data_IF_685017760712
#
_entry.id   IF_685017760712
#
_cell.length_a   1.000
_cell.length_b   1.000
_cell.length_c   1.000
_cell.angle_alpha   90.00
_cell.angle_beta   90.00
_cell.angle_gamma   90.00
#
_symmetry.space_group_name_H-M   'P 1'
#
loop_
_entity.id
_entity.type
_entity.pdbx_description
1 polymer ?
#
# COMPACT_ATOMS: atom_id res chain seq x y z
N UNK A 1 23.62 -35.34 18.87
CA UNK A 1 22.25 -34.82 18.62
C UNK A 1 21.38 -35.52 18.34
N UNK A 2 20.23 -35.71 18.98
CA UNK A 2 19.27 -36.90 19.09
C UNK A 2 18.59 -36.45 17.74
N UNK A 3 17.61 -37.44 17.98
CA UNK A 3 16.89 -38.14 16.54
C UNK A 3 15.50 -37.28 16.03
N UNK A 4 15.12 -37.41 17.42
CA UNK A 4 13.65 -36.44 18.23
C UNK A 4 14.27 -34.70 18.09
N UNK A 5 15.59 -34.01 18.22
CA UNK A 5 16.00 -32.79 17.75
C UNK A 5 15.88 -32.60 16.36
N UNK A 6 16.75 -33.11 15.51
CA UNK A 6 16.64 -33.29 14.35
C UNK A 6 15.41 -33.13 13.19
N UNK A 7 14.23 -34.15 14.13
CA UNK A 7 13.22 -34.56 13.15
C UNK A 7 11.94 -32.58 13.74
N UNK A 8 12.85 -32.73 15.01
CA UNK A 8 11.47 -31.19 15.24
C UNK A 8 12.41 -30.14 14.41
N UNK A 9 13.47 -30.33 14.29
CA UNK A 9 14.14 -28.76 13.47
C UNK A 9 13.41 -29.26 12.33
N UNK A 10 13.48 -30.02 11.60
CA UNK A 10 12.78 -30.27 10.16
C UNK A 10 11.70 -29.84 9.90
N UNK A 11 10.97 -30.13 11.02
CA UNK A 11 9.13 -29.68 11.09
C UNK A 11 9.22 -28.30 11.02
N UNK A 12 10.21 -27.33 11.77
CA UNK A 12 10.15 -26.15 12.31
C UNK A 12 10.13 -25.52 10.85
N UNK A 13 11.46 -25.69 9.80
CA UNK A 13 11.93 -25.19 9.17
C UNK A 13 10.86 -25.53 7.80
N UNK A 14 10.53 -26.85 7.67
CA UNK A 14 9.53 -26.84 6.63
C UNK A 14 7.94 -26.08 6.93
N UNK A 15 7.29 -25.87 8.33
CA UNK A 15 6.29 -24.94 8.44
C UNK A 15 6.66 -23.84 7.95
N UNK A 16 7.94 -23.19 8.51
CA UNK A 16 8.32 -21.40 7.99
C UNK A 16 7.96 -21.72 6.81
N UNK A 17 8.80 -22.27 5.70
CA UNK A 17 8.65 -21.85 4.65
C UNK A 17 7.67 -22.46 3.93
N UNK A 18 6.84 -23.01 4.34
CA UNK A 18 5.48 -23.30 3.63
C UNK A 18 4.17 -22.00 4.06
N UNK A 19 4.69 -21.49 5.34
CA UNK A 19 3.42 -20.36 5.52
C UNK A 19 4.70 -19.27 4.74
N UNK A 20 5.84 -19.13 4.72
CA UNK A 20 6.39 -17.99 4.09
C UNK A 20 6.01 -18.00 2.43
N UNK A 21 5.95 -19.21 2.08
CA UNK A 21 5.36 -19.58 0.61
C UNK A 21 3.91 -18.92 0.11
N UNK A 22 3.09 -19.78 0.88
CA UNK A 22 1.40 -19.02 0.69
C UNK A 22 1.25 -17.74 1.08
N UNK A 23 1.89 -17.21 2.36
CA UNK A 23 2.10 -15.67 2.17
C UNK A 23 2.20 -15.03 1.35
N UNK A 24 3.37 -14.90 0.57
CA UNK A 24 3.99 -14.55 -0.29
C UNK A 24 2.80 -14.56 -1.80
N UNK A 25 2.62 -15.47 -1.93
CA UNK A 25 1.80 -16.38 -3.20
C UNK A 25 0.76 -15.11 -2.75
N UNK A 26 -0.15 -15.54 -1.83
CA UNK A 26 -1.68 -14.75 -2.16
C UNK A 26 -1.33 -12.94 -1.74
N UNK A 27 -0.09 -12.80 -0.71
CA UNK A 27 0.02 -11.05 -1.13
C UNK A 27 0.17 -10.73 -2.39
N UNK A 28 1.17 -11.63 -3.15
CA UNK A 28 1.19 -11.36 -4.51
C UNK A 28 0.26 -10.62 -5.28
N UNK A 29 -0.83 -11.69 -5.07
CA UNK A 29 -1.94 -11.52 -6.13
C UNK A 29 -2.95 -10.56 -5.29
N UNK A 30 -2.83 -10.47 -4.15
CA UNK A 30 -3.47 -8.67 -3.72
C UNK A 30 -2.79 -7.53 -4.40
N UNK A 31 -1.36 -7.34 -4.18
CA UNK A 31 -0.08 -6.54 -4.77
C UNK A 31 -0.29 -6.29 -6.26
N UNK A 32 -1.01 -7.17 -6.94
CA UNK A 32 -1.17 -7.38 -8.19
C UNK A 32 -2.50 -6.64 -8.57
N UNK A 33 -3.69 -6.80 -7.41
CA UNK A 33 -4.87 -5.76 -7.82
C UNK A 33 -4.76 -4.49 -8.27
N UNK A 34 -5.69 -4.44 -9.07
CA UNK A 34 -5.18 -2.50 -9.42
C UNK A 34 -5.92 -1.58 -8.76
N UNK A 35 -5.06 -0.95 -7.65
CA UNK A 35 -5.66 -0.08 -6.67
C UNK A 35 -4.98 1.01 -6.64
N UNK A 36 -5.48 2.02 -5.11
CA UNK A 36 -4.50 3.38 -4.95
C UNK A 36 -3.09 3.34 -4.97
N UNK A 37 -2.68 2.04 -4.19
CA UNK A 37 -1.19 1.75 -3.97
C UNK A 37 -0.74 2.05 -5.21
N UNK A 38 -0.72 0.79 -6.26
CA UNK A 38 -0.71 0.96 -7.34
C UNK A 38 -0.38 2.33 -7.93
N UNK A 39 -1.55 3.03 -8.01
CA UNK A 39 -1.83 3.91 -8.67
C UNK A 39 -0.64 5.30 -8.59
N UNK A 40 -0.67 5.18 -6.92
CA UNK A 40 0.76 6.05 -6.11
C UNK A 40 2.07 5.55 -6.50
N UNK A 41 2.46 4.18 -6.63
CA UNK A 41 3.88 3.91 -6.96
C UNK A 41 4.08 4.44 -8.01
N UNK A 42 3.32 4.25 -9.27
CA UNK A 42 3.48 4.66 -10.87
C UNK A 42 3.93 6.19 -10.87
N UNK A 43 2.56 7.01 -10.14
CA UNK A 43 2.57 8.42 -10.17
C UNK A 43 4.25 8.95 -9.47
N UNK A 44 4.57 8.31 -8.32
CA UNK A 44 5.71 8.52 -7.74
C UNK A 44 6.86 8.28 -8.17
N UNK A 45 7.31 7.12 -8.68
CA UNK A 45 8.17 6.54 -9.87
C UNK A 45 8.63 6.97 -10.68
N UNK A 46 7.39 7.35 -11.56
CA UNK A 46 7.74 8.20 -12.68
C UNK A 46 8.24 9.61 -12.88
N UNK A 47 7.77 10.50 -11.64
CA UNK A 47 7.86 11.82 -11.45
C UNK A 47 9.42 11.97 -10.63
N UNK A 48 9.63 10.71 -9.56
CA UNK A 48 11.18 10.97 -8.68
C UNK A 48 12.63 11.24 -9.98
N UNK A 49 12.78 12.44 -9.62
CA UNK A 49 14.30 13.06 -10.36
C UNK A 49 15.39 11.81 -10.06
N UNK A 50 15.24 11.32 -9.31
CA UNK A 50 16.79 10.30 -8.82
C UNK A 50 15.97 9.30 -8.19
N UNK A 51 16.54 7.76 -8.39
CA UNK A 51 16.32 6.71 -7.90
C UNK A 51 14.70 6.65 -7.54
N UNK A 52 14.03 7.12 -8.79
CA UNK A 52 12.48 6.68 -8.87
C UNK A 52 12.44 5.30 -9.08
N UNK A 53 13.64 4.28 -9.38
CA UNK A 53 13.34 3.16 -9.82
C UNK A 53 13.30 2.02 -7.72
N UNK A 54 13.72 2.96 -7.02
CA UNK A 54 13.48 2.41 -6.08
C UNK A 54 12.32 2.92 -5.21
N UNK A 55 11.41 3.46 -5.45
CA UNK A 55 10.05 3.99 -4.99
C UNK A 55 9.20 2.79 -3.84
N UNK A 56 8.87 1.66 -4.95
CA UNK A 56 8.63 0.76 -4.35
C UNK A 56 9.07 0.65 -2.95
N UNK A 57 10.11 0.24 -3.09
CA UNK A 57 10.68 0.04 -1.67
C UNK A 57 9.78 0.78 -0.51
N UNK A 58 10.62 2.46 -0.72
CA UNK A 58 10.08 2.86 0.41
C UNK A 58 8.59 2.69 0.68
N UNK A 59 7.63 3.22 -0.53
CA UNK A 59 6.32 3.08 -0.25
C UNK A 59 6.00 1.74 0.34
N UNK A 60 6.33 0.51 0.21
CA UNK A 60 6.13 -0.63 0.77
C UNK A 60 6.55 -0.58 2.29
N UNK A 61 7.98 -0.38 2.45
CA UNK A 61 8.30 0.15 4.21
C UNK A 61 6.65 1.23 4.95
N UNK A 62 6.01 1.45 4.11
CA UNK A 62 5.39 2.33 4.91
C UNK A 62 3.65 1.55 4.58
N UNK A 63 3.40 0.67 3.81
CA UNK A 63 2.75 -0.24 3.75
C UNK A 63 2.96 -0.98 5.19
N UNK A 64 4.21 -1.80 5.11
CA UNK A 64 4.49 -2.78 6.15
C UNK A 64 4.81 -2.28 7.31
N UNK A 65 4.67 -1.19 8.13
CA UNK A 65 4.41 -0.57 8.84
C UNK A 65 3.15 -0.46 9.41
N UNK A 66 2.02 -0.51 9.01
CA UNK A 66 0.69 -0.63 9.00
C UNK A 66 0.21 -1.74 9.26
N UNK A 67 1.03 -2.69 8.36
CA UNK A 67 0.77 -4.20 8.14
C UNK A 67 0.78 -4.78 9.63
N UNK A 68 2.02 -4.18 9.76
CA UNK A 68 2.56 -4.79 11.78
C UNK A 68 1.55 -4.64 12.44
N UNK A 69 1.10 -3.03 12.42
CA UNK A 69 0.12 -2.51 13.50
C UNK A 69 -1.16 -3.55 13.66
N UNK A 70 -1.76 -3.31 12.12
CA UNK A 70 -2.77 -4.43 11.96
C UNK A 70 -2.71 -6.31 12.34
N UNK A 71 -1.80 -6.12 12.17
CA UNK A 71 -1.54 -7.88 12.61
C UNK A 71 -1.21 -8.05 14.01
N UNK A 72 -0.65 -7.07 14.92
CA UNK A 72 -0.49 -7.12 16.41
C UNK A 72 -2.24 -6.95 17.08
N UNK A 73 -2.93 -5.74 16.05
CA UNK A 73 -4.25 -5.41 16.08
C UNK A 73 -5.11 -6.94 16.84
N UNK A 74 -4.82 -7.50 15.47
CA UNK A 74 -5.73 -8.59 15.19
C UNK A 74 -5.61 -9.88 16.04
N UNK A 75 -3.96 -10.05 16.54
CA UNK A 75 -3.28 -10.91 17.35
C UNK A 75 -4.12 -10.83 18.71
N UNK A 76 -4.48 -9.23 18.90
CA UNK A 76 -4.62 -9.06 20.40
C UNK A 76 -6.35 -9.70 20.40
N UNK A 77 -6.79 -9.97 19.26
CA UNK A 77 -8.51 -10.31 19.16
C UNK A 77 -9.11 -9.10 19.14
N UNK A 78 -8.76 -7.77 18.27
CA UNK A 78 -9.37 -6.66 17.76
C UNK A 78 -10.15 -6.35 16.57
N UNK A 79 -10.83 -7.92 16.40
CA UNK A 79 -11.19 -7.84 14.41
C UNK A 79 -12.47 -7.82 14.59
N UNK A 80 -13.33 -7.69 15.85
CA UNK A 80 -14.60 -7.73 15.85
C UNK A 80 -14.82 -6.00 15.87
N UNK A 81 -13.86 -5.00 15.65
CA UNK A 81 -14.10 -3.54 15.42
C UNK A 81 -14.82 -3.47 14.00
N UNK A 82 -14.13 -4.09 13.70
CA UNK A 82 -14.50 -4.23 11.69
C UNK A 82 -16.15 -5.14 11.40
N UNK A 83 -16.35 -5.58 12.48
CA UNK A 83 -17.61 -5.98 11.94
C UNK A 83 -18.85 -4.38 12.73
N UNK A 84 -18.29 -3.57 12.63
CA UNK A 84 -18.73 -2.69 13.15
C UNK A 84 -19.05 -2.21 11.74
N UNK A 85 -20.31 -1.48 11.51
CA UNK A 85 -21.05 -0.92 10.76
C UNK A 85 -20.37 0.48 10.86
N UNK A 86 -20.55 1.36 11.84
CA UNK A 86 -19.73 2.88 11.94
C UNK A 86 -18.16 2.78 11.28
N UNK A 87 -17.71 1.99 11.96
CA UNK A 87 -16.22 1.81 11.69
C UNK A 87 -15.78 1.30 10.57
N UNK A 88 -16.74 0.35 9.67
CA UNK A 88 -16.44 0.25 8.27
C UNK A 88 -16.66 1.58 7.21
N UNK A 89 -17.58 2.36 8.07
CA UNK A 89 -18.50 3.72 7.41
C UNK A 89 -17.20 4.61 7.33
N UNK A 90 -17.16 4.70 8.67
CA UNK A 90 -15.82 5.91 8.78
C UNK A 90 -14.90 6.02 7.75
N UNK A 91 -13.95 4.43 7.86
CA UNK A 91 -12.69 4.30 7.36
C UNK A 91 -13.34 4.46 5.52
N UNK A 92 -14.51 3.70 5.33
CA UNK A 92 -14.85 4.17 3.39
C UNK A 92 -14.52 5.87 3.17
N UNK A 93 -15.55 6.58 4.11
CA UNK A 93 -15.25 7.89 4.06
C UNK A 93 -14.38 8.66 4.06
N UNK A 94 -13.24 8.73 5.17
CA UNK A 94 -12.47 9.47 5.20
C UNK A 94 -11.53 8.67 3.95
N UNK A 95 -11.51 7.69 3.59
CA UNK A 95 -10.42 6.90 2.43
C UNK A 95 -10.81 7.82 1.11
N UNK A 96 -12.12 7.64 0.99
CA UNK A 96 -12.80 8.04 0.02
C UNK A 96 -12.26 9.43 -0.38
N UNK A 97 -12.64 10.34 1.01
CA UNK A 97 -12.37 11.71 0.40
C UNK A 97 -10.56 12.09 0.12
N UNK A 98 -9.54 11.18 0.87
CA UNK A 98 -7.92 11.58 0.64
C UNK A 98 -8.12 10.79 -0.98
N UNK A 99 -8.78 9.56 -1.13
CA UNK A 99 -8.40 9.28 -2.69
C UNK A 99 -9.10 10.16 -3.57
N UNK A 100 -9.72 10.53 -3.60
CA UNK A 100 -10.98 12.12 -3.78
C UNK A 100 -9.82 12.69 -4.34
N UNK A 101 -9.24 13.38 -3.14
CA UNK A 101 -8.21 14.85 -3.21
C UNK A 101 -6.94 14.43 -3.69
N UNK A 102 -6.42 13.52 -3.59
CA UNK A 102 -5.47 13.17 -4.27
C UNK A 102 -5.16 12.93 -5.61
N UNK A 103 -6.58 12.18 -6.74
CA UNK A 103 -7.06 11.97 -8.09
C UNK A 103 -6.93 13.29 -8.28
N UNK A 104 -7.43 14.46 -7.78
CA UNK A 104 -7.79 15.59 -7.95
C UNK A 104 -6.45 16.37 -8.33
N UNK A 105 -5.66 16.32 -7.06
CA UNK A 105 -4.68 17.26 -7.15
C UNK A 105 -3.98 16.62 -8.50
N UNK A 106 -3.37 15.68 -8.82
CA UNK A 106 -2.72 15.13 -10.28
C UNK A 106 -3.21 15.42 -10.90
N UNK A 107 -4.56 15.17 -11.40
CA UNK A 107 -5.41 16.10 -12.88
C UNK A 107 -5.33 17.38 -12.94
N UNK A 108 -5.11 18.08 -11.69
CA UNK A 108 -5.26 19.19 -11.78
C UNK A 108 -3.47 19.77 -12.05
N UNK A 109 -2.78 19.43 -11.82
CA UNK A 109 -1.21 19.87 -12.05
C UNK A 109 -0.73 19.38 -13.69
N UNK A 110 -1.05 18.11 -14.17
CA UNK A 110 -1.16 17.94 -15.01
C UNK A 110 -1.27 19.11 -16.46
N UNK A 111 -2.72 19.51 -15.77
CA UNK A 111 -3.29 20.48 -17.00
C UNK A 111 -2.74 21.93 -16.49
N UNK A 112 -2.20 22.00 -15.06
CA UNK A 112 -1.68 23.62 -15.02
C UNK A 112 -0.38 23.86 -16.12
N UNK A 113 0.43 22.25 -16.91
CA UNK A 113 1.31 22.61 -17.19
C UNK A 113 3.07 22.38 -16.72
N UNK A 114 2.91 22.23 -15.26
CA UNK A 114 4.15 22.33 -14.41
C UNK A 114 4.56 21.33 -14.22
N UNK A 115 5.38 20.44 -15.06
CA UNK A 115 6.19 18.95 -14.96
C UNK A 115 7.16 19.00 -13.71
N UNK A 116 7.42 20.76 -13.35
CA UNK A 116 7.75 21.03 -11.87
C UNK A 116 7.08 21.14 -11.14
N UNK A 117 6.64 19.79 -10.14
CA UNK A 117 5.88 20.34 -8.90
C UNK A 117 6.71 21.21 -8.28
N UNK A 118 6.54 22.39 -7.73
CA UNK A 118 7.67 23.51 -7.26
C UNK A 118 8.21 22.87 -5.57
N UNK A 119 7.94 21.54 -5.54
CA UNK A 119 8.43 21.39 -4.08
C UNK A 119 10.19 20.17 -4.23
N UNK A 120 10.65 20.31 -5.50
CA UNK A 120 11.72 19.61 -5.89
C UNK A 120 12.78 20.19 -6.34
N UNK A 121 12.76 21.85 -6.30
CA UNK A 121 13.94 22.54 -6.48
C UNK A 121 14.44 23.59 -5.14
N UNK A 122 15.37 22.90 -4.91
CA UNK A 122 16.27 23.39 -3.84
C UNK A 122 16.24 24.36 -2.53
N UNK A 123 17.10 24.20 -1.65
CA UNK A 123 17.00 25.15 -0.29
C UNK A 123 17.38 26.48 -0.35
N UNK A 124 17.41 27.05 -1.88
CA UNK A 124 18.09 28.30 -2.04
C UNK A 124 17.03 28.87 -3.04
N UNK A 125 15.74 30.25 -2.41
CA UNK A 125 14.81 30.95 -3.57
C UNK A 125 13.51 30.90 -3.01
N UNK A 126 13.17 31.69 -1.74
CA UNK A 126 11.53 32.74 -2.24
C UNK A 126 10.75 32.79 -2.74
N UNK A 127 9.66 32.40 -1.86
CA UNK A 127 8.43 32.18 -2.66
C UNK A 127 7.68 30.99 -3.41
N UNK A 128 7.05 30.40 -1.90
CA UNK A 128 6.00 29.56 -2.49
C UNK A 128 5.21 29.51 -1.07
N UNK A 129 3.85 29.68 -0.65
CA UNK A 129 3.11 29.35 0.47
C UNK A 129 3.35 27.86 1.33
N UNK A 130 3.15 27.83 2.76
CA UNK A 130 3.31 27.15 3.71
C UNK A 130 2.88 25.85 2.97
N UNK A 131 4.01 24.72 3.01
CA UNK A 131 3.21 23.60 2.45
C UNK A 131 2.21 22.88 4.01
N UNK A 132 0.96 22.69 3.08
CA UNK A 132 -0.12 22.13 4.46
C UNK A 132 0.35 20.62 4.23
N UNK A 133 -0.13 20.70 5.89
CA UNK A 133 0.55 19.30 6.00
C UNK A 133 0.31 17.98 5.66
N UNK A 134 -0.81 18.30 4.04
CA UNK A 134 -1.60 16.88 3.73
C UNK A 134 -0.24 16.51 2.47
N UNK A 135 0.00 17.59 1.88
CA UNK A 135 1.22 18.01 1.12
C UNK A 135 2.85 17.08 1.36
N UNK A 136 3.33 17.45 2.46
CA UNK A 136 4.41 17.19 2.74
C UNK A 136 4.01 15.06 3.43
N UNK A 137 2.94 15.03 3.92
CA UNK A 137 3.20 13.42 3.77
C UNK A 137 2.99 12.84 2.72
N UNK A 138 2.55 13.48 1.68
CA UNK A 138 2.42 12.67 0.18
C UNK A 138 3.90 12.56 -0.43
N UNK A 139 4.63 13.53 0.05
CA UNK A 139 5.85 13.96 -0.68
C UNK A 139 6.67 12.84 0.08
N UNK A 140 6.33 12.43 0.93
CA UNK A 140 7.54 11.34 1.50
C UNK A 140 6.65 9.85 1.16
N UNK A 141 7.49 9.02 0.44
CA UNK A 141 7.00 7.97 -0.30
C UNK A 141 6.74 6.82 1.02
N UNK A 142 7.27 6.96 2.14
CA UNK A 142 6.96 5.47 3.50
C UNK A 142 5.88 6.21 3.91
N UNK A 143 5.67 7.30 4.04
CA UNK A 143 4.14 8.13 4.72
C UNK A 143 2.80 8.11 4.05
N UNK A 144 3.09 8.34 2.35
CA UNK A 144 2.29 8.16 1.67
C UNK A 144 1.29 6.63 1.75
N UNK A 145 2.88 5.94 1.21
CA UNK A 145 2.52 4.66 1.21
C UNK A 145 1.27 3.88 2.54
N UNK A 146 1.57 4.49 4.01
CA UNK A 146 0.57 3.91 4.72
C UNK A 146 -0.66 5.22 4.66
N UNK A 147 -0.66 5.99 4.48
CA UNK A 147 -2.18 6.69 3.99
C UNK A 147 -2.71 5.89 2.50
N UNK A 148 -2.34 5.73 1.67
CA UNK A 148 -3.09 5.82 0.78
C UNK A 148 -3.01 3.82 0.91
N UNK A 149 -2.28 3.48 1.87
CA UNK A 149 -3.27 1.54 2.29
C UNK A 149 -4.46 1.68 3.03
N UNK A 150 -4.27 2.75 3.86
CA UNK A 150 -5.15 2.98 5.31
C UNK A 150 -6.42 3.52 4.49
N UNK A 151 -6.62 4.34 3.19
CA UNK A 151 -7.41 4.68 2.46
C UNK A 151 -8.64 3.84 1.48
N UNK A 152 -7.85 2.72 1.57
CA UNK A 152 -8.13 1.63 0.58
C UNK A 152 -9.09 0.68 1.58
N UNK A 153 -10.36 0.12 1.68
CA UNK A 153 -11.41 -0.51 2.46
C UNK A 153 -10.81 -1.69 1.58
N UNK A 154 -10.73 -1.74 0.60
CA UNK A 154 -10.19 -3.36 -0.02
C UNK A 154 -9.00 -3.67 1.21
N UNK A 155 -7.70 -3.07 1.53
CA UNK A 155 -6.97 -3.56 1.83
C UNK A 155 -7.22 -3.99 3.56
N UNK A 156 -8.25 -3.00 4.41
CA UNK A 156 -9.11 -3.66 5.45
C UNK A 156 -9.69 -4.86 5.44
N UNK A 157 -10.33 -5.37 4.58
CA UNK A 157 -11.48 -6.14 3.81
C UNK A 157 -10.67 -7.59 4.08
N UNK A 158 -9.23 -7.37 3.19
CA UNK A 158 -8.17 -8.22 2.81
C UNK A 158 -8.02 -8.75 4.65
N UNK A 159 -7.49 -7.58 5.32
CA UNK A 159 -6.73 -8.45 6.62
C UNK A 159 -7.99 -8.69 7.36
N UNK A 160 -9.01 -8.62 7.39
CA UNK A 160 -9.93 -8.89 8.44
C UNK A 160 -10.30 -10.52 7.63
N UNK A 161 -10.51 -10.50 6.32
CA UNK A 161 -10.97 -12.22 5.79
C UNK A 161 -9.65 -12.51 5.47
N UNK A 162 -9.02 -12.70 4.70
CA UNK A 162 -7.74 -13.83 4.61
C UNK A 162 -6.23 -13.73 5.70
N UNK A 163 -6.24 -11.88 5.72
CA UNK A 163 -4.87 -12.41 7.60
C UNK A 163 -5.82 -12.79 8.00
N UNK A 164 -6.84 -12.77 8.30
CA UNK A 164 -7.25 -13.06 9.84
C UNK A 164 -7.30 -14.96 9.79
N UNK A 165 -7.84 -15.33 8.20
CA UNK A 165 -7.43 -17.01 8.58
C UNK A 165 -6.54 -17.55 8.22
N UNK A 166 -5.43 -16.55 7.84
CA UNK A 166 -3.89 -17.67 7.91
C UNK A 166 -3.55 -17.74 9.02
N UNK A 167 -3.81 -15.93 9.88
CA UNK A 167 -3.41 -15.90 11.20
C UNK A 167 -4.20 -17.69 11.92
N UNK A 168 -5.42 -17.48 11.86
CA UNK A 168 -5.74 -18.58 12.84
C UNK A 168 -5.42 -19.96 11.94
N UNK A 169 -5.16 -20.26 11.16
CA UNK A 169 -5.08 -21.64 10.16
C UNK A 169 -3.52 -22.27 10.54
N UNK A 170 -2.87 -21.41 10.72
CA UNK A 170 -1.25 -20.90 10.53
C UNK A 170 -1.01 -21.49 12.58
N UNK A 171 -1.52 -21.15 13.30
CA UNK A 171 -1.79 -21.11 14.84
C UNK A 171 -0.89 -19.78 14.84
N UNK A 172 -0.69 -18.53 14.43
CA UNK A 172 0.49 -17.63 14.16
C UNK A 172 -0.08 -16.82 15.72
N UNK A 173 1.07 -16.58 16.13
CA UNK A 173 0.64 -16.15 17.68
C UNK A 173 1.79 -15.46 18.33
N UNK A 174 1.74 -14.67 19.57
CA UNK A 174 3.19 -13.89 20.28
C UNK A 174 4.43 -15.14 20.57
N UNK A 175 3.28 -16.15 20.67
CA UNK A 175 4.03 -16.96 20.94
C UNK A 175 4.93 -18.25 20.27
N UNK A 176 4.58 -18.43 19.38
CA UNK A 176 4.60 -18.73 18.11
C UNK A 176 5.92 -17.48 17.01
N UNK A 177 6.44 -16.96 17.70
CA UNK A 177 6.99 -16.22 16.37
C UNK A 177 7.59 -16.59 15.17
N UNK A 178 7.99 -17.85 15.24
CA UNK A 178 8.69 -18.55 13.85
C UNK A 178 7.45 -17.93 13.11
N UNK A 179 6.46 -18.03 13.07
CA UNK A 179 5.34 -18.45 11.75
C UNK A 179 4.51 -17.21 12.32
N UNK A 180 4.48 -16.64 12.49
CA UNK A 180 4.35 -14.81 12.60
C UNK A 180 5.70 -14.43 11.80
N UNK A 181 6.73 -14.12 12.23
CA UNK A 181 8.12 -13.90 11.20
C UNK A 181 7.85 -14.43 9.70
N UNK A 182 7.62 -15.97 9.16
CA UNK A 182 7.49 -16.31 8.08
C UNK A 182 6.18 -15.46 7.30
N UNK A 183 5.07 -15.93 8.03
CA UNK A 183 3.82 -14.75 7.67
C UNK A 183 4.17 -13.72 7.29
N UNK A 184 4.68 -12.67 8.13
CA UNK A 184 5.06 -11.00 7.66
C UNK A 184 6.22 -11.03 6.65
N UNK A 185 7.54 -11.87 6.77
CA UNK A 185 8.24 -12.05 5.62
C UNK A 185 7.73 -12.05 4.12
N UNK A 186 7.02 -13.23 4.52
CA UNK A 186 6.55 -13.79 3.10
C UNK A 186 5.43 -12.83 2.51
N UNK A 187 4.67 -12.14 2.81
CA UNK A 187 3.37 -11.16 3.11
C UNK A 187 4.24 -9.86 2.57
N UNK A 188 5.53 -9.72 2.85
CA UNK A 188 6.13 -8.25 2.46
C UNK A 188 6.95 -8.56 1.42
N UNK A 189 7.52 -9.57 1.54
CA UNK A 189 8.30 -10.01 0.19
C UNK A 189 7.21 -10.31 -0.86
N UNK A 190 6.23 -10.42 -0.73
CA UNK A 190 5.27 -10.34 -2.40
C UNK A 190 4.85 -9.06 -2.52
N UNK A 191 4.39 -7.81 -1.52
CA UNK A 191 4.52 -6.78 -1.92
C UNK A 191 6.23 -5.93 -2.58
N UNK A 192 6.99 -6.10 -1.70
CA UNK A 192 8.13 -5.69 -2.52
C UNK A 192 8.48 -6.48 -3.62
N UNK A 193 8.12 -7.16 -4.01
CA UNK A 193 8.95 -7.99 -5.55
C UNK A 193 7.52 -7.42 -6.76
N UNK A 194 6.65 -7.19 -6.00
CA UNK A 194 5.62 -6.76 -7.29
C UNK A 194 5.56 -5.32 -7.62
N UNK A 195 6.23 -4.27 -6.28
CA UNK A 195 6.18 -2.96 -6.18
C UNK A 195 7.64 -2.67 -6.69
N UNK A 196 8.29 -2.81 -6.67
CA UNK A 196 9.61 -3.11 -7.01
C UNK A 196 9.42 -3.13 -8.45
N UNK A 197 9.28 -4.22 -9.08
CA UNK A 197 8.98 -3.90 -10.48
C UNK A 197 8.00 -3.14 -11.24
N UNK A 198 7.39 -2.34 -10.41
CA UNK A 198 6.15 -1.31 -10.81
C UNK A 198 6.83 -0.25 -10.88
N UNK A 199 8.01 0.22 -9.97
CA UNK A 199 8.73 1.13 -9.82
C UNK A 199 9.44 1.22 -10.68
N UNK A 200 10.38 0.21 -11.38
CA UNK A 200 11.51 -0.11 -12.10
C UNK A 200 11.03 0.42 -13.45
N UNK A 201 9.66 -0.57 -13.81
CA UNK A 201 8.86 0.03 -15.37
C UNK A 201 8.27 1.34 -15.16
N UNK A 202 7.67 1.67 -14.36
CA UNK A 202 7.00 3.65 -13.88
C UNK A 202 8.55 4.35 -13.99
N UNK A 203 9.48 4.33 -13.66
CA UNK A 203 10.93 5.05 -13.08
C UNK A 203 11.46 5.13 -15.03
N UNK A 204 11.84 4.02 -15.48
CA UNK A 204 12.30 3.80 -17.13
C UNK A 204 11.90 3.99 -17.95
N UNK A 205 10.20 2.92 -18.03
CA UNK A 205 9.72 3.15 -19.17
C UNK A 205 8.78 4.41 -19.36
N UNK A 206 8.20 5.17 -18.16
CA UNK A 206 7.20 6.47 -18.83
C UNK A 206 7.91 7.29 -18.46
N UNK A 207 9.35 8.01 -17.90
CA UNK A 207 9.69 8.65 -18.53
C UNK A 207 10.38 8.96 -20.07
N UNK A 208 10.50 8.08 -20.93
CA UNK A 208 10.94 7.76 -22.46
C UNK A 208 10.02 8.40 -23.21
N UNK A 209 8.51 8.07 -22.34
CA UNK A 209 7.49 8.22 -23.51
C UNK A 209 7.01 9.25 -23.86
N UNK A 210 6.99 10.10 -24.61
CA UNK A 210 6.16 11.43 -25.34
C UNK A 210 5.48 11.83 -24.40
N UNK A 211 5.19 13.20 -24.30
CA UNK A 211 4.97 13.88 -22.62
C UNK A 211 3.40 13.90 -23.26
N UNK A 212 2.75 13.91 -24.37
CA UNK A 212 1.27 13.46 -24.02
C UNK A 212 0.76 12.47 -23.24
N UNK A 213 1.87 10.92 -24.21
CA UNK A 213 1.29 9.83 -23.32
C UNK A 213 1.78 9.51 -21.86
N UNK A 214 2.60 10.47 -21.55
CA UNK A 214 2.99 10.46 -19.75
C UNK A 214 1.86 11.29 -19.36
N UNK A 215 1.34 12.65 -20.18
CA UNK A 215 0.22 13.22 -19.21
C UNK A 215 -0.89 12.39 -19.20
N UNK A 216 -1.28 11.48 -20.15
CA UNK A 216 -2.52 10.42 -20.13
C UNK A 216 -2.63 9.60 -19.33
N UNK A 217 -1.47 9.04 -19.29
CA UNK A 217 -1.17 7.79 -17.65
C UNK A 217 -1.28 8.37 -16.75
N UNK A 218 -0.92 9.72 -16.37
CA UNK A 218 -0.92 10.10 -15.31
C UNK A 218 -2.42 10.71 -15.06
N UNK A 219 -3.49 10.87 -15.91
CA UNK A 219 -4.76 11.76 -16.05
C UNK A 219 -5.49 10.11 -15.70
N UNK A 220 -5.25 9.55 -16.47
CA UNK A 220 -5.95 7.93 -16.50
C UNK A 220 -5.91 7.55 -14.73
N UNK A 221 -4.80 7.23 -14.45
CA UNK A 221 -4.30 7.56 -12.99
C UNK A 221 -5.52 8.01 -11.74
N UNK A 222 -4.93 9.66 -12.06
CA UNK A 222 -5.46 10.49 -11.26
C UNK A 222 -7.08 10.44 -11.34
N UNK A 223 -7.64 10.16 -12.40
CA UNK A 223 -9.66 10.15 -12.66
C UNK A 223 -9.75 8.69 -11.83
N UNK A 224 -8.65 7.25 -12.29
CA UNK A 224 -9.25 6.39 -11.52
C UNK A 224 -9.42 6.19 -9.98
N UNK A 225 -8.27 7.15 -9.16
CA UNK A 225 -8.53 7.75 -8.02
C UNK A 225 -9.46 8.45 -7.88
N UNK A 226 -9.92 9.03 -8.38
CA UNK A 226 -11.29 9.83 -7.99
C UNK A 226 -12.52 8.68 -7.82
N UNK A 227 -12.28 7.97 -8.86
CA UNK A 227 -13.72 7.36 -9.06
C UNK A 227 -13.78 6.28 -8.13
N UNK A 228 -12.27 5.68 -7.93
CA UNK A 228 -12.67 4.95 -6.52
C UNK A 228 -12.54 5.52 -5.08
N UNK A 229 -12.12 6.91 -5.01
CA UNK A 229 -12.41 7.18 -3.65
C UNK A 229 -14.28 7.61 -3.66
N UNK A 230 -14.82 8.21 -4.86
CA UNK A 230 -16.27 8.51 -4.80
C UNK A 230 -16.83 6.96 -4.64
N UNK A 231 -16.65 5.92 -5.29
CA UNK A 231 -17.03 4.35 -4.98
C UNK A 231 -17.01 4.06 -3.47
N UNK A 232 -15.98 4.41 -3.14
CA UNK A 232 -15.56 3.98 -1.35
C UNK A 232 -16.15 4.51 -0.54
N UNK A 233 -16.26 6.31 -0.81
CA UNK A 233 -17.10 7.10 0.16
C UNK A 233 -18.33 6.42 0.06
N UNK A 234 -19.41 6.04 -0.85
CA UNK A 234 -20.62 5.98 -0.75
C UNK A 234 -20.75 4.49 -0.87
N UNK A 235 -20.47 3.36 -0.84
CA UNK A 235 -20.32 1.95 -0.63
C UNK A 235 -21.06 1.98 0.49
N UNK A 236 -20.63 2.51 1.79
CA UNK A 236 -20.75 1.89 2.92
C UNK A 236 -22.48 2.34 3.23
N UNK A 237 -23.11 3.23 2.20
CA UNK A 237 -24.04 3.90 2.65
C UNK A 237 -25.23 3.18 1.74
N UNK A 238 -24.94 2.67 0.35
CA UNK A 238 -25.49 0.93 -0.66
C UNK A 238 -26.06 0.20 0.28
N UNK A 239 -24.59 0.01 1.11
CA UNK A 239 -24.59 -2.05 1.78
C UNK A 239 -25.38 -1.73 3.09
N UNK A 240 -26.06 -0.36 3.51
CA UNK A 240 -26.60 -0.58 4.90
C UNK A 240 -28.13 -0.49 4.30
N UNK A 241 -28.50 -1.14 3.52
CA UNK A 241 -30.31 -1.18 3.19
C UNK A 241 -30.01 -2.71 3.30
#
# INVERSE_FOLDING_TARGET
>A
MDIDMVNELTRVVYTFWVIFSFSFLVALTGAMSPGPLLTYTIIKSAQANTRGYLMGLWIITGHAIIEAVIIVCLLLGFSFMFKNILVVRTIGILGGVILFYFGASIVRNVYRGSPSISFLNSPDGKNQGSPTFGNKVLENPVLGGMMVSMSNPYWWIWWVTIGLAFITQFDISFRNWLNLAAFFLGHEAGDIVWYLIVSILSFFGLRYMNMRAYHGILIFCGIFMILFGIYLGISPFLQGR
#
